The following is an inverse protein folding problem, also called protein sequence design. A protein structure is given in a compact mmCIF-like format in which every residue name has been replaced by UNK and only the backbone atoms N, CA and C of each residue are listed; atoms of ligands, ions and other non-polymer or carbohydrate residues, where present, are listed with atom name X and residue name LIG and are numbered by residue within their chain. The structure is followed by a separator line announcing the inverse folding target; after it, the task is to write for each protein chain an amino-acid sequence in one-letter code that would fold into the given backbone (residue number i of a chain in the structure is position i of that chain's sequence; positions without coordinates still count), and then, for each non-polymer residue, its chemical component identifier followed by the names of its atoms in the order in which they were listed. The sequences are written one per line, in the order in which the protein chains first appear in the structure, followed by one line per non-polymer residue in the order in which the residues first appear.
data_IF_464821482917
#
_entry.id   IF_464821482917
#
_cell.length_a   1.000
_cell.length_b   1.000
_cell.length_c   1.000
_cell.angle_alpha   90.00
_cell.angle_beta   90.00
_cell.angle_gamma   90.00
#
_symmetry.space_group_name_H-M   'P 1'
#
loop_
_entity.id
_entity.type
_entity.pdbx_description
1 polymer ?
#
# COMPACT_ATOMS: atom_id res chain seq x y z
N UNK A 1 -38.59 -46.21 -0.97
CA UNK A 1 -37.73 -46.18 -0.45
C UNK A 1 -35.93 -45.94 -0.90
N UNK A 2 -36.12 -44.91 -1.86
CA UNK A 2 -34.76 -44.98 -2.66
C UNK A 2 -34.21 -43.29 -2.04
N UNK A 3 -33.24 -44.00 -1.19
CA UNK A 3 -32.15 -42.76 -0.48
C UNK A 3 -31.09 -42.72 -1.93
N UNK A 4 -30.65 -41.38 -1.31
CA UNK A 4 -30.01 -40.68 -3.14
C UNK A 4 -28.75 -41.15 -2.93
N UNK A 5 -27.88 -41.84 -4.01
CA UNK A 5 -26.56 -42.03 -4.09
C UNK A 5 -25.67 -40.41 -4.58
N UNK A 6 -26.55 -39.71 -4.40
CA UNK A 6 -25.83 -38.46 -5.05
C UNK A 6 -25.13 -37.37 -4.02
N UNK A 7 -24.82 -37.90 -2.93
CA UNK A 7 -24.41 -36.88 -1.77
C UNK A 7 -23.02 -37.22 -1.59
N UNK A 8 -22.70 -38.38 -2.01
CA UNK A 8 -21.23 -39.01 -1.78
C UNK A 8 -20.05 -38.37 -2.94
N UNK A 9 -20.35 -37.85 -3.92
CA UNK A 9 -19.30 -37.28 -4.98
C UNK A 9 -18.44 -35.84 -4.54
N UNK A 10 -20.24 -34.93 -3.53
CA UNK A 10 -19.05 -33.59 -3.50
C UNK A 10 -18.48 -33.09 -2.41
N UNK A 11 -18.07 -34.47 -1.69
CA UNK A 11 -16.83 -34.02 -0.79
C UNK A 11 -15.63 -34.56 -0.99
N UNK A 12 -15.39 -35.19 -2.09
CA UNK A 12 -14.31 -35.66 -2.74
C UNK A 12 -13.42 -34.85 -3.30
N UNK A 13 -13.90 -33.68 -3.76
CA UNK A 13 -13.43 -32.53 -4.14
C UNK A 13 -12.97 -31.30 -3.45
N UNK A 14 -13.07 -31.48 -1.93
CA UNK A 14 -12.37 -30.66 -1.02
C UNK A 14 -11.11 -30.91 -0.65
N UNK A 15 -10.59 -32.12 -0.93
CA UNK A 15 -9.51 -32.57 -0.14
C UNK A 15 -8.19 -32.51 -1.04
N UNK A 16 -8.02 -31.68 -2.31
CA UNK A 16 -6.74 -30.77 -3.15
C UNK A 16 -7.01 -29.74 -2.60
N UNK A 17 -6.43 -29.14 -1.56
CA UNK A 17 -5.93 -28.16 -1.34
C UNK A 17 -4.51 -28.39 -0.36
N UNK A 18 -3.43 -28.28 -1.20
CA UNK A 18 -2.20 -28.98 -1.19
C UNK A 18 -1.48 -28.52 -0.01
N UNK A 19 -0.95 -29.28 1.02
CA UNK A 19 -0.50 -29.45 2.31
C UNK A 19 0.80 -28.21 1.59
N UNK A 20 0.95 -27.24 1.73
CA UNK A 20 2.31 -26.22 1.90
C UNK A 20 2.83 -26.19 3.10
N UNK A 21 3.64 -27.28 3.57
CA UNK A 21 4.51 -27.72 4.81
C UNK A 21 5.45 -26.56 5.02
N UNK A 22 5.21 -25.84 5.23
CA UNK A 22 6.07 -25.00 5.90
C UNK A 22 7.55 -25.45 6.93
N UNK A 23 8.77 -26.01 6.51
CA UNK A 23 9.46 -26.11 7.05
C UNK A 23 10.45 -25.35 7.67
N UNK A 24 10.05 -25.11 8.86
CA UNK A 24 11.04 -24.00 9.15
C UNK A 24 12.15 -24.62 10.26
N UNK A 25 13.42 -24.32 9.56
CA UNK A 25 14.89 -25.06 10.43
C UNK A 25 14.56 -24.37 11.21
N UNK A 26 15.09 -25.01 12.43
CA UNK A 26 15.53 -24.70 13.78
C UNK A 26 16.80 -23.66 14.04
N UNK A 27 16.85 -22.33 14.27
CA UNK A 27 17.88 -21.29 14.10
C UNK A 27 18.73 -21.72 15.33
N UNK A 28 20.00 -21.87 14.47
CA UNK A 28 21.13 -22.07 15.43
C UNK A 28 21.97 -20.62 16.15
N UNK A 29 21.82 -20.41 17.46
CA UNK A 29 22.52 -20.01 18.47
C UNK A 29 23.55 -18.48 18.47
N UNK A 30 22.95 -17.77 17.65
CA UNK A 30 23.25 -16.49 17.51
C UNK A 30 21.97 -15.16 18.66
N UNK A 31 23.15 -14.76 18.80
CA UNK A 31 22.38 -13.96 20.35
C UNK A 31 21.10 -13.01 20.29
N UNK A 32 19.97 -13.71 20.42
CA UNK A 32 18.98 -12.91 20.54
C UNK A 32 18.63 -11.73 20.01
N UNK A 33 19.46 -10.87 20.56
CA UNK A 33 19.68 -9.16 19.83
C UNK A 33 20.44 -8.78 18.46
N UNK A 34 21.45 -9.57 18.17
CA UNK A 34 21.70 -9.46 16.52
C UNK A 34 21.05 -9.90 15.44
N UNK A 35 20.24 -11.34 16.36
CA UNK A 35 19.60 -11.34 15.08
C UNK A 35 18.06 -10.93 14.89
N UNK A 36 17.42 -10.00 15.84
CA UNK A 36 16.76 -8.59 15.83
C UNK A 36 17.16 -7.67 14.83
N UNK A 37 18.49 -7.40 14.77
CA UNK A 37 18.85 -6.05 14.12
C UNK A 37 18.82 -6.98 12.46
N UNK A 38 19.72 -8.19 12.20
CA UNK A 38 19.88 -8.82 11.08
C UNK A 38 18.72 -8.87 10.25
N UNK A 39 17.43 -9.18 10.76
CA UNK A 39 16.37 -9.44 10.09
C UNK A 39 15.41 -8.23 10.00
N UNK A 40 15.72 -7.25 11.30
CA UNK A 40 14.76 -5.87 11.28
C UNK A 40 14.88 -5.16 9.62
N UNK A 41 15.15 -5.46 8.49
CA UNK A 41 15.75 -5.24 7.29
C UNK A 41 15.33 -5.75 6.45
N UNK A 42 14.74 -7.34 6.46
CA UNK A 42 14.26 -8.43 5.34
C UNK A 42 12.82 -8.43 5.56
N UNK A 43 12.42 -8.01 4.21
CA UNK A 43 11.26 -8.02 3.64
C UNK A 43 11.22 -8.69 2.45
N UNK A 44 9.27 -9.55 2.49
CA UNK A 44 9.29 -10.34 1.12
C UNK A 44 9.31 -8.98 -0.15
N UNK A 45 10.20 -9.69 -1.49
CA UNK A 45 10.01 -8.90 -2.71
C UNK A 45 9.10 -8.44 -2.87
N UNK A 46 7.89 -9.73 -2.80
CA UNK A 46 6.35 -8.99 -3.20
C UNK A 46 6.29 -7.10 -2.41
N UNK A 47 6.66 -7.30 -1.47
CA UNK A 47 6.51 -6.07 -0.60
C UNK A 47 7.58 -4.48 -1.37
N UNK A 48 8.55 -5.22 -1.53
CA UNK A 48 9.19 -3.92 -1.95
C UNK A 48 8.78 -3.59 -3.42
N UNK A 49 8.68 -4.50 -4.42
CA UNK A 49 8.06 -4.54 -5.76
C UNK A 49 6.64 -5.09 -5.71
N UNK A 50 5.50 -4.78 -6.20
CA UNK A 50 4.16 -5.37 -6.09
C UNK A 50 4.30 -6.18 -7.21
N UNK A 51 3.91 -7.34 -7.64
CA UNK A 51 4.23 -8.66 -8.48
C UNK A 51 2.60 -7.61 -9.69
N UNK A 52 3.15 -7.84 -11.00
CA UNK A 52 2.17 -7.68 -11.90
C UNK A 52 1.49 -8.58 -12.32
N UNK A 53 0.23 -9.26 -12.23
CA UNK A 53 -0.54 -10.39 -12.89
C UNK A 53 -1.79 -9.81 -13.88
N UNK A 54 -1.41 -10.07 -14.81
CA UNK A 54 -3.13 -9.98 -15.91
C UNK A 54 -4.51 -10.11 -14.91
N UNK A 55 -4.88 -9.44 -15.10
CA UNK A 55 -6.13 -9.52 -14.85
C UNK A 55 -6.44 -9.37 -12.96
N UNK A 56 -5.43 -9.14 -12.14
CA UNK A 56 -5.06 -9.15 -10.94
C UNK A 56 -5.16 -8.11 -9.99
N UNK A 57 -5.97 -7.19 -9.48
CA UNK A 57 -5.32 -5.92 -9.00
C UNK A 57 -5.40 -6.15 -7.60
N UNK A 58 -3.62 -6.40 -7.41
CA UNK A 58 -3.51 -6.61 -6.08
C UNK A 58 -3.02 -5.55 -5.55
N UNK A 59 -3.17 -6.27 -3.90
CA UNK A 59 -3.20 -4.60 -3.37
C UNK A 59 -2.51 -5.24 -1.78
N UNK A 60 -1.83 -3.98 -0.60
CA UNK A 60 -1.52 -4.10 -0.25
C UNK A 60 -2.52 -4.41 1.38
N UNK A 61 -2.52 -4.91 2.29
CA UNK A 61 -3.41 -5.08 3.55
C UNK A 61 -2.02 -4.93 4.41
N UNK A 62 -2.87 -4.42 5.73
CA UNK A 62 -2.25 -3.87 6.96
C UNK A 62 -3.01 -4.22 8.36
N UNK A 63 -2.35 -5.12 9.34
CA UNK A 63 -2.79 -5.44 11.00
C UNK A 63 -1.97 -5.36 11.90
N UNK A 64 -2.43 -4.76 13.22
CA UNK A 64 -1.35 -5.02 13.90
C UNK A 64 -1.41 -7.12 14.32
N UNK A 65 -0.02 -7.25 15.00
CA UNK A 65 -0.18 -8.81 15.29
C UNK A 65 -1.54 -8.61 16.30
N UNK A 66 -2.33 -9.88 16.21
CA UNK A 66 -2.96 -10.53 17.57
C UNK A 66 -2.73 -11.85 17.80
N UNK A 67 -3.08 -11.85 19.18
CA UNK A 67 -3.01 -13.55 19.66
C UNK A 67 -3.81 -14.07 18.61
N UNK A 68 -5.50 -14.24 18.66
CA UNK A 68 -6.16 -14.51 17.94
C UNK A 68 -5.75 -14.23 15.78
N UNK A 69 -5.76 -15.87 15.58
CA UNK A 69 -5.37 -15.76 14.32
C UNK A 69 -6.38 -14.89 13.44
N UNK A 70 -7.86 -15.58 13.64
CA UNK A 70 -8.84 -15.18 12.94
C UNK A 70 -9.27 -14.09 12.87
N UNK A 71 -9.16 -12.80 14.27
CA UNK A 71 -9.38 -11.62 14.11
C UNK A 71 -8.42 -11.14 13.56
N UNK A 72 -6.90 -11.56 13.43
CA UNK A 72 -5.61 -10.97 12.76
C UNK A 72 -5.97 -10.98 11.18
N UNK A 73 -6.74 -11.70 10.62
CA UNK A 73 -6.90 -12.37 9.01
C UNK A 73 -8.40 -11.48 8.66
N UNK A 74 -9.04 -11.71 9.91
CA UNK A 74 -10.15 -10.56 9.73
C UNK A 74 -9.90 -9.26 9.42
N UNK A 75 -9.25 -8.28 9.98
CA UNK A 75 -8.75 -7.34 9.99
C UNK A 75 -7.60 -6.64 8.94
N UNK A 76 -7.04 -8.24 8.27
CA UNK A 76 -5.77 -7.69 6.79
C UNK A 76 -6.94 -7.69 5.91
N UNK A 77 -8.54 -8.64 6.29
CA UNK A 77 -9.31 -8.42 4.90
C UNK A 77 -9.98 -6.90 4.77
N UNK A 78 -10.40 -6.43 5.81
CA UNK A 78 -11.12 -5.19 5.85
C UNK A 78 -10.34 -3.76 5.01
N UNK A 79 -8.53 -4.39 5.92
CA UNK A 79 -7.67 -3.55 5.58
C UNK A 79 -7.26 -3.73 3.82
N UNK A 80 -7.86 -5.08 3.25
CA UNK A 80 -7.62 -5.25 1.78
C UNK A 80 -8.65 -4.45 1.43
N UNK A 81 -10.40 -4.82 1.58
CA UNK A 81 -11.36 -3.85 1.09
C UNK A 81 -11.15 -2.79 0.86
N UNK A 82 -10.53 -1.88 2.31
CA UNK A 82 -9.87 -0.06 1.95
C UNK A 82 -9.46 0.09 0.74
N UNK A 83 -8.08 -1.19 1.04
CA UNK A 83 -7.08 -0.80 -0.43
C UNK A 83 -7.84 -0.62 -1.57
N UNK A 84 -8.55 -1.95 -2.02
CA UNK A 84 -9.31 -2.02 -3.09
C UNK A 84 -10.17 -1.21 -3.53
N UNK A 85 -10.67 -0.70 -2.62
CA UNK A 85 -11.65 0.77 -2.43
C UNK A 85 -11.08 1.66 -2.82
N UNK A 86 -9.92 2.19 -2.45
CA UNK A 86 -9.09 2.99 -3.34
C UNK A 86 -8.44 2.88 -4.24
N UNK A 87 -8.07 1.85 -4.62
CA UNK A 87 -7.34 1.37 -5.76
C UNK A 87 -8.66 1.53 -6.93
N UNK A 88 -9.59 1.42 -7.08
CA UNK A 88 -10.67 1.60 -7.94
C UNK A 88 -11.37 3.04 -7.88
N UNK A 89 -11.84 3.48 -6.78
CA UNK A 89 -11.65 5.70 -6.84
C UNK A 89 -11.65 5.76 -5.44
N UNK A 90 -10.98 6.80 -5.21
CA UNK A 90 -10.68 7.32 -3.59
C UNK A 90 -11.11 8.95 -4.47
N UNK A 91 -12.24 9.95 -3.03
CA UNK A 91 -11.71 10.90 -3.07
C UNK A 91 -11.12 11.30 -2.00
N UNK A 92 -10.35 12.60 -2.16
CA UNK A 92 -9.10 13.07 -1.54
C UNK A 92 -9.54 14.49 -1.14
N UNK A 93 -9.76 15.23 -0.31
CA UNK A 93 -9.70 16.78 -0.16
C UNK A 93 -8.27 17.23 0.86
N UNK A 94 -7.09 17.30 0.22
CA UNK A 94 -6.22 17.28 0.26
C UNK A 94 -6.02 19.14 0.83
N UNK A 95 -5.04 19.15 2.29
CA UNK A 95 -5.19 20.67 2.60
C UNK A 95 -3.77 20.74 2.92
N UNK A 96 -2.97 20.97 2.05
CA UNK A 96 -1.34 21.28 2.22
C UNK A 96 -1.00 22.33 3.27
N UNK A 97 -0.81 22.50 3.97
CA UNK A 97 -0.21 23.68 4.97
C UNK A 97 1.42 23.63 5.87
N UNK A 98 2.14 24.80 5.09
CA UNK A 98 3.59 24.82 5.33
C UNK A 98 3.58 26.25 6.32
N UNK A 99 4.59 25.76 7.48
CA UNK A 99 4.89 26.65 8.32
C UNK A 99 6.42 26.29 8.36
N UNK A 100 7.24 27.74 7.71
CA UNK A 100 8.72 27.74 7.81
C UNK A 100 9.11 28.43 9.09
N UNK A 101 9.34 27.36 9.93
CA UNK A 101 9.62 27.89 11.20
C UNK A 101 11.17 27.55 11.35
N UNK A 102 11.58 26.23 10.52
CA UNK A 102 12.89 25.63 10.83
C UNK A 102 13.11 24.85 9.35
N UNK A 103 12.95 25.16 8.52
CA UNK A 103 12.92 24.47 7.34
C UNK A 103 12.34 23.37 6.74
N UNK A 104 11.76 22.70 7.95
CA UNK A 104 10.90 21.35 7.57
C UNK A 104 9.22 21.57 6.96
N UNK A 105 9.15 21.56 6.26
CA UNK A 105 7.30 21.24 5.49
C UNK A 105 6.47 20.08 5.97
N UNK A 106 5.12 20.59 7.14
CA UNK A 106 4.49 19.93 7.80
C UNK A 106 2.85 20.19 6.78
N UNK A 107 3.00 18.92 6.12
CA UNK A 107 2.04 18.94 5.19
C UNK A 107 0.66 17.75 6.04
N UNK A 108 -0.62 18.59 6.06
CA UNK A 108 -1.36 17.41 6.98
C UNK A 108 -2.60 17.59 5.56
N UNK A 109 -2.29 15.83 5.15
CA UNK A 109 -3.28 15.26 4.01
C UNK A 109 -4.59 15.26 4.74
N UNK A 110 -5.10 15.40 4.72
CA UNK A 110 -6.57 14.93 5.15
C UNK A 110 -6.92 14.15 3.88
N UNK A 111 -7.04 12.97 4.47
CA UNK A 111 -8.19 11.76 3.37
C UNK A 111 -9.59 11.79 3.74
N UNK A 112 -10.59 12.27 2.88
CA UNK A 112 -11.85 11.98 3.21
C UNK A 112 -12.07 10.37 2.15
N UNK A 113 -12.55 9.71 2.98
CA UNK A 113 -12.66 8.28 2.68
C UNK A 113 -13.32 7.86 1.73
N UNK A 114 -13.11 6.85 0.84
CA UNK A 114 -13.85 5.91 -0.51
C UNK A 114 -15.15 6.15 0.04
N UNK A 115 -16.29 6.33 -0.59
CA UNK A 115 -17.50 5.74 -0.04
C UNK A 115 -18.04 4.41 0.00
N UNK A 116 -16.97 3.70 0.69
CA UNK A 116 -16.73 2.55 0.62
C UNK A 116 -17.70 1.66 1.71
N UNK A 117 -18.77 1.13 2.15
CA UNK A 117 -19.64 0.08 3.07
C UNK A 117 -19.02 -1.29 3.10
N UNK A 118 -18.20 -1.20 3.70
CA UNK A 118 -17.29 -2.77 3.93
C UNK A 118 -18.91 -3.86 4.73
N UNK A 119 -19.02 -4.18 4.24
CA UNK A 119 -20.27 -5.85 4.98
C UNK A 119 -19.03 -6.49 5.60
N UNK A 120 -18.67 -6.31 6.78
CA UNK A 120 -17.83 -7.30 7.51
C UNK A 120 -18.39 -9.03 6.99
N UNK A 121 -19.81 -9.48 6.97
CA UNK A 121 -20.20 -11.00 7.04
C UNK A 121 -19.43 -11.68 5.69
N UNK A 122 -18.92 -10.88 4.52
CA UNK A 122 -19.20 -11.17 3.06
C UNK A 122 -17.37 -11.27 2.45
N UNK A 123 -16.77 -10.26 3.83
CA UNK A 123 -15.25 -10.17 3.57
C UNK A 123 -14.25 -11.62 3.00
N UNK A 124 -14.53 -13.09 3.39
CA UNK A 124 -14.23 -13.95 3.17
C UNK A 124 -14.53 -14.27 1.70
N UNK A 125 -15.49 -13.95 1.20
CA UNK A 125 -16.50 -14.37 0.08
C UNK A 125 -15.58 -13.81 -1.09
N UNK A 126 -15.52 -12.20 -0.64
CA UNK A 126 -15.10 -10.92 -1.76
C UNK A 126 -13.52 -10.75 -2.13
N UNK A 127 -13.08 -11.12 -0.82
CA UNK A 127 -11.33 -10.65 -0.48
C UNK A 127 -10.58 -12.31 0.00
N UNK A 128 -9.14 -12.49 -0.90
CA UNK A 128 -8.90 -13.42 -0.17
C UNK A 128 -7.02 -12.73 -0.16
N UNK A 129 -6.40 -12.96 0.97
CA UNK A 129 -5.33 -12.68 1.00
C UNK A 129 -4.16 -14.27 0.77
N UNK A 130 -3.41 -13.38 -0.49
CA UNK A 130 -2.49 -14.27 -1.48
C UNK A 130 -1.19 -14.65 -0.18
N UNK A 131 -0.53 -13.60 0.18
CA UNK A 131 0.73 -14.34 0.94
C UNK A 131 0.55 -13.53 2.54
N UNK A 132 1.14 -13.17 3.22
CA UNK A 132 1.27 -12.04 4.63
C UNK A 132 2.78 -12.54 5.26
N UNK A 133 3.07 -11.65 5.82
CA UNK A 133 4.90 -11.34 6.71
C UNK A 133 4.52 -10.39 7.53
N UNK A 134 4.82 -10.94 9.09
CA UNK A 134 5.22 -10.17 10.13
C UNK A 134 5.90 -9.10 9.76
N UNK A 135 5.74 -7.63 10.02
CA UNK A 135 7.13 -6.84 10.45
C UNK A 135 6.89 -5.99 11.44
N UNK A 136 7.66 -5.82 12.61
CA UNK A 136 7.56 -5.59 14.11
C UNK A 136 6.73 -5.79 15.08
N UNK A 137 5.73 -5.29 15.07
CA UNK A 137 4.23 -5.70 15.63
C UNK A 137 3.42 -5.48 14.89
N UNK A 138 3.38 -5.51 13.74
CA UNK A 138 2.05 -5.33 12.52
C UNK A 138 2.22 -6.31 11.66
N UNK A 139 1.70 -6.92 10.58
CA UNK A 139 1.58 -8.19 9.79
C UNK A 139 0.97 -7.04 8.61
N UNK A 140 2.10 -7.09 7.24
CA UNK A 140 1.55 -7.00 5.94
C UNK A 140 1.08 -7.91 5.27
N UNK A 141 -0.02 -7.76 4.18
CA UNK A 141 -0.16 -8.82 3.28
C UNK A 141 -0.56 -8.71 1.69
N UNK A 142 -0.09 -9.31 1.04
CA UNK A 142 -0.66 -9.12 -0.66
C UNK A 142 -2.22 -9.68 -0.44
N UNK A 143 -3.16 -8.96 -0.93
CA UNK A 143 -4.22 -9.33 -1.30
C UNK A 143 -5.08 -8.96 -2.32
N UNK A 144 -5.94 -9.32 -2.73
CA UNK A 144 -7.38 -9.22 -4.09
C UNK A 144 -8.37 -9.79 -4.09
N UNK A 145 -9.30 -9.53 -4.83
CA UNK A 145 -10.82 -9.69 -4.98
C UNK A 145 -10.39 -11.30 -5.31
N UNK A 146 -11.16 -12.09 -4.63
CA UNK A 146 -11.54 -14.24 -4.85
C UNK A 146 -11.68 -14.22 -6.07
N UNK A 147 -12.54 -13.31 -6.77
CA UNK A 147 -13.00 -13.58 -8.29
C UNK A 147 -12.14 -13.51 -9.26
N UNK A 148 -11.06 -12.95 -9.19
CA UNK A 148 -9.72 -12.05 -10.29
C UNK A 148 -8.72 -13.71 -9.87
N UNK A 149 -9.11 -14.19 -8.63
CA UNK A 149 -8.20 -15.21 -8.63
C UNK A 149 -8.46 -16.67 -9.04
N UNK A 150 -9.52 -16.71 -9.50
CA UNK A 150 -9.88 -18.05 -10.22
C UNK A 150 -9.59 -17.99 -11.13
N UNK A 151 -9.09 -17.05 -11.91
CA UNK A 151 -9.06 -17.31 -13.65
C UNK A 151 -7.22 -17.06 -13.61
N UNK A 152 -6.47 -16.39 -12.74
CA UNK A 152 -5.56 -16.12 -12.41
C UNK A 152 -4.51 -17.35 -12.05
N UNK A 153 -3.34 -17.37 -13.20
CA UNK A 153 -1.98 -18.55 -12.83
C UNK A 153 -1.17 -17.58 -11.88
N UNK A 154 -1.71 -17.56 -10.31
CA UNK A 154 -0.89 -16.77 -9.24
C UNK A 154 0.87 -17.40 -9.10
N UNK A 155 1.94 -16.86 -9.09
CA UNK A 155 3.22 -17.59 -8.77
C UNK A 155 3.74 -16.25 -8.44
N UNK A 156 3.56 -16.43 -6.70
CA UNK A 156 4.60 -14.81 -5.86
C UNK A 156 5.78 -15.59 -5.00
N UNK A 157 6.42 -15.01 -5.83
CA UNK A 157 7.78 -15.71 -5.00
C UNK A 157 8.02 -14.92 -3.67
N UNK A 158 8.33 -15.75 -2.35
CA UNK A 158 7.67 -15.72 -1.00
C UNK A 158 9.72 -15.34 -0.71
N UNK A 159 10.58 -15.15 -1.93
CA UNK A 159 11.97 -14.60 -1.17
C UNK A 159 11.95 -13.47 -0.63
N UNK A 160 12.56 -13.24 0.76
CA UNK A 160 12.93 -12.30 1.49
C UNK A 160 14.22 -11.61 1.06
N UNK A 161 14.08 -10.88 0.96
CA UNK A 161 15.49 -9.51 0.45
C UNK A 161 15.59 -8.53 1.54
N UNK A 162 17.03 -7.94 1.85
CA UNK A 162 17.75 -6.73 2.78
C UNK A 162 17.08 -5.53 1.87
N UNK A 163 16.55 -4.67 2.74
CA UNK A 163 16.68 -3.39 2.27
C UNK A 163 18.03 -2.68 1.41
N UNK A 164 17.74 -1.68 0.96
CA UNK A 164 19.19 -1.15 1.06
C UNK A 164 18.45 -0.16 1.76
N UNK A 165 18.94 0.34 2.45
CA UNK A 165 18.93 1.31 3.91
C UNK A 165 19.42 2.35 4.06
N UNK A 166 20.85 2.11 3.33
CA UNK A 166 21.60 3.60 3.35
C UNK A 166 21.58 4.83 2.77
N UNK A 167 20.99 4.40 1.62
CA UNK A 167 20.35 5.74 0.87
C UNK A 167 18.66 6.11 0.09
N UNK A 168 18.23 6.70 0.40
CA UNK A 168 17.20 6.42 -0.55
C UNK A 168 16.84 5.71 -1.77
N UNK A 169 15.99 4.91 -1.76
CA UNK A 169 15.56 4.09 -3.40
C UNK A 169 16.09 4.93 -4.65
N UNK A 170 16.57 4.72 -5.59
CA UNK A 170 16.67 5.41 -6.81
C UNK A 170 15.31 6.59 -7.10
N UNK A 171 13.95 5.63 -6.96
CA UNK A 171 13.06 5.97 -7.60
C UNK A 171 12.17 7.02 -6.79
N UNK A 172 12.92 7.24 -5.53
CA UNK A 172 12.52 8.27 -5.03
C UNK A 172 12.64 9.83 -5.30
N UNK A 173 14.25 9.71 -5.82
CA UNK A 173 14.57 10.96 -6.41
C UNK A 173 14.09 11.05 -7.81
N UNK A 174 14.53 10.11 -8.84
CA UNK A 174 13.67 9.90 -10.22
C UNK A 174 12.91 8.99 -9.99
N UNK A 175 10.95 8.81 -10.01
CA UNK A 175 10.33 8.14 -10.39
C UNK A 175 10.14 7.95 -11.80
N UNK A 176 9.71 7.00 -12.17
CA UNK A 176 9.75 6.21 -13.55
C UNK A 176 9.18 6.68 -14.14
N UNK A 177 9.11 6.68 -15.15
CA UNK A 177 8.37 7.63 -16.59
C UNK A 177 7.89 6.86 -17.74
N UNK A 178 6.66 5.97 -17.46
CA UNK A 178 6.10 5.36 -18.49
C UNK A 178 5.14 5.76 -19.42
N UNK A 179 4.88 5.37 -20.33
CA UNK A 179 3.87 6.33 -21.16
C UNK A 179 2.17 5.92 -20.48
N UNK A 180 1.35 6.82 -20.76
CA UNK A 180 0.26 6.62 -20.30
C UNK A 180 0.05 5.95 -18.61
N UNK A 181 0.74 6.57 -17.80
CA UNK A 181 0.99 6.47 -16.50
C UNK A 181 1.57 7.85 -15.46
N UNK A 182 0.84 8.13 -14.39
CA UNK A 182 1.63 9.15 -13.86
C UNK A 182 2.43 8.48 -12.43
N UNK A 183 3.39 9.16 -12.03
CA UNK A 183 3.74 8.48 -10.56
C UNK A 183 4.13 9.62 -9.38
N UNK A 184 3.87 9.25 -8.41
CA UNK A 184 3.90 10.39 -7.28
C UNK A 184 4.88 9.43 -5.98
N UNK A 185 5.27 10.16 -5.31
CA UNK A 185 5.83 9.57 -4.57
C UNK A 185 5.42 9.89 -2.94
N UNK A 186 4.97 9.17 -1.91
CA UNK A 186 4.54 9.51 -0.58
C UNK A 186 5.93 8.98 0.33
N UNK A 187 6.28 9.72 1.48
CA UNK A 187 6.97 9.79 2.54
C UNK A 187 6.45 9.75 3.90
N UNK A 188 6.99 8.81 4.87
CA UNK A 188 6.13 9.13 6.46
C UNK A 188 7.55 8.86 7.49
N UNK A 189 8.27 9.54 8.02
CA UNK A 189 8.65 9.46 9.30
C UNK A 189 8.11 8.58 10.11
N UNK A 190 8.88 7.67 10.91
CA UNK A 190 9.02 6.83 11.88
C UNK A 190 8.17 6.81 12.57
N UNK A 191 6.96 5.69 12.76
CA UNK A 191 5.60 6.33 13.21
C UNK A 191 6.09 5.19 14.65
N UNK A 192 4.68 4.78 15.65
CA UNK A 192 5.14 3.96 16.51
C UNK A 192 5.19 2.40 15.99
N UNK A 193 4.91 1.82 14.99
CA UNK A 193 4.81 1.05 14.10
C UNK A 193 5.20 0.95 12.66
N UNK A 194 6.01 -0.23 11.96
CA UNK A 194 6.79 -0.09 10.29
C UNK A 194 5.43 0.06 9.85
N UNK A 195 4.35 -0.61 10.26
CA UNK A 195 2.91 -0.96 9.16
C UNK A 195 2.43 0.17 9.16
N UNK A 196 2.34 1.32 10.08
CA UNK A 196 1.24 2.22 10.28
C UNK A 196 2.71 3.34 9.16
N UNK A 197 3.86 3.30 9.36
CA UNK A 197 4.35 4.45 8.60
C UNK A 197 4.22 4.19 7.09
N UNK A 198 4.44 2.69 6.61
CA UNK A 198 3.95 2.47 5.52
C UNK A 198 2.75 2.73 4.84
N UNK A 199 1.36 2.19 5.68
CA UNK A 199 0.27 2.76 5.19
C UNK A 199 0.26 4.63 5.56
N UNK A 200 0.76 5.32 5.98
CA UNK A 200 1.33 6.78 5.71
C UNK A 200 1.79 7.02 4.65
N UNK A 201 2.48 6.78 4.42
CA UNK A 201 3.40 6.91 3.19
C UNK A 201 2.99 6.29 1.84
N UNK A 202 1.88 5.39 1.91
CA UNK A 202 0.70 5.06 0.93
C UNK A 202 -0.26 6.30 0.49
N UNK A 203 -0.84 6.80 2.03
CA UNK A 203 -1.51 7.80 1.15
C UNK A 203 -1.03 8.94 1.44
N UNK A 204 0.33 9.53 1.54
CA UNK A 204 0.84 10.70 0.99
C UNK A 204 1.31 10.34 -0.28
N UNK A 205 1.86 8.98 -0.85
CA UNK A 205 1.65 9.00 -2.58
C UNK A 205 0.45 9.31 -3.13
N UNK A 206 -0.64 9.11 -2.79
CA UNK A 206 -1.97 9.32 -3.45
C UNK A 206 -2.31 10.87 -3.69
N UNK A 207 -2.07 11.40 -2.27
CA UNK A 207 -2.47 12.32 -2.17
C UNK A 207 -1.21 13.58 -3.65
N UNK A 208 -0.17 13.35 -3.14
CA UNK A 208 1.14 14.26 -3.72
C UNK A 208 0.63 13.62 -5.26
N UNK A 209 0.11 12.86 -5.38
CA UNK A 209 -0.55 12.08 -7.30
C UNK A 209 -1.13 13.20 -7.35
N UNK A 210 -2.48 13.43 -6.66
CA UNK A 210 -3.99 14.64 -6.79
C UNK A 210 -3.16 15.96 -6.71
N UNK A 211 -2.28 15.79 -6.20
CA UNK A 211 -1.52 17.53 -5.86
C UNK A 211 -0.84 17.72 -7.09
N UNK A 212 -0.01 16.50 -8.00
CA UNK A 212 0.26 16.79 -9.28
C UNK A 212 -0.63 16.94 -10.03
N UNK A 213 -1.61 16.31 -10.45
CA UNK A 213 -2.36 16.47 -11.08
C UNK A 213 -3.53 17.63 -11.10
N UNK A 214 -3.50 18.17 -10.00
CA UNK A 214 -4.11 19.35 -9.53
C UNK A 214 -3.62 20.67 -10.37
N UNK A 215 -2.23 20.69 -10.23
CA UNK A 215 -1.01 22.13 -10.32
C UNK A 215 -1.42 21.83 -12.14
N UNK A 216 -1.25 20.56 -12.04
CA UNK A 216 -0.93 20.78 -14.24
C UNK A 216 -2.59 21.21 -14.23
N UNK A 217 -3.43 21.31 -13.69
CA UNK A 217 -5.21 21.77 -14.03
C UNK A 217 -4.70 23.42 -13.73
N UNK A 218 -4.52 23.87 -12.70
CA UNK A 218 -4.42 25.03 -12.39
C UNK A 218 -2.94 25.93 -12.48
N UNK A 219 -2.16 25.58 -13.35
CA UNK A 219 -1.45 25.90 -14.56
C UNK A 219 -1.36 26.68 -15.60
N UNK A 220 -3.01 26.72 -15.94
CA UNK A 220 -3.82 28.27 -16.92
C UNK A 220 -4.11 28.69 -16.03
N UNK A 221 -3.23 30.11 -15.39
CA UNK A 221 -3.70 31.21 -15.75
C UNK A 221 -2.84 32.12 -14.94
N UNK A 222 -2.23 33.37 -16.25
CA UNK A 222 -1.56 34.31 -15.86
C UNK A 222 -1.44 35.28 -14.84
N UNK A 223 -0.39 35.68 -15.06
CA UNK A 223 0.67 36.94 -14.46
C UNK A 223 0.28 37.09 -12.30
N UNK A 224 1.37 37.33 -11.59
CA UNK A 224 1.89 38.62 -11.61
C UNK A 224 3.31 38.39 -10.62
N UNK A 225 4.22 38.70 -10.85
CA UNK A 225 5.53 38.78 -10.04
C UNK A 225 4.68 39.55 -8.88
N UNK A 226 4.62 38.99 -7.67
CA UNK A 226 4.69 39.56 -6.12
C UNK A 226 5.89 38.80 -5.93
N UNK A 227 6.61 40.06 -4.74
CA UNK A 227 8.10 39.59 -4.05
C UNK A 227 8.01 38.38 -3.34
N UNK A 228 9.55 37.84 -3.54
CA UNK A 228 9.68 36.65 -3.65
C UNK A 228 9.67 36.52 -1.70
N UNK A 229 9.86 37.30 -1.17
CA UNK A 229 9.56 36.87 0.63
C UNK A 229 7.98 37.10 0.84
N UNK A 230 7.41 37.86 0.14
CA UNK A 230 5.78 37.29 0.29
C UNK A 230 5.32 35.68 0.29
N UNK A 231 6.10 35.68 -1.26
CA UNK A 231 5.63 33.86 -1.11
C UNK A 231 6.72 33.17 -0.48
N UNK A 232 7.53 32.94 -0.21
CA UNK A 232 8.29 32.21 1.41
C UNK A 232 7.39 32.43 2.70
N UNK A 233 6.68 33.78 2.92
CA UNK A 233 6.27 33.42 4.05
C UNK A 233 4.27 33.53 4.20
N UNK A 234 3.72 33.36 3.19
CA UNK A 234 2.73 33.03 2.86
C UNK A 234 2.71 31.29 3.07
N UNK A 235 1.16 31.09 4.03
CA UNK A 235 1.04 29.74 4.49
C UNK A 235 0.43 29.09 2.80
N UNK A 236 1.27 28.63 2.33
CA UNK A 236 0.45 27.33 0.93
C UNK A 236 -0.47 26.99 1.91
N UNK A 237 -1.23 27.42 1.82
CA UNK A 237 -2.62 26.43 1.90
C UNK A 237 -3.25 26.28 0.44
N UNK A 238 -2.31 24.46 0.15
CA UNK A 238 -2.93 24.21 -0.96
C UNK A 238 -4.15 23.45 -0.96
N UNK A 239 -5.26 24.06 -0.80
CA UNK A 239 -6.46 23.03 -0.53
C UNK A 239 -7.26 22.28 -2.40
N UNK A 240 -7.53 21.39 -2.44
CA UNK A 240 -8.03 20.44 -3.29
C UNK A 240 -8.96 19.54 -2.96
N UNK A 241 -10.02 19.38 -3.86
CA UNK A 241 -10.57 18.07 -3.65
C UNK A 241 -10.52 17.46 -5.21
N UNK A 242 -10.49 15.84 -5.32
CA UNK A 242 -10.05 15.34 -6.26
C UNK A 242 -10.47 14.13 -6.12
N UNK A 243 -11.02 13.31 -7.48
CA UNK A 243 -10.97 11.93 -7.48
C UNK A 243 -10.41 11.37 -8.38
N UNK A 244 -9.43 10.00 -7.75
CA UNK A 244 -8.67 9.40 -8.36
C UNK A 244 -9.22 8.39 -8.46
N UNK A 245 -8.38 7.57 -9.77
CA UNK A 245 -9.24 6.24 -9.97
C UNK A 245 -7.87 5.54 -11.24
N UNK A 246 -8.35 4.27 -10.58
CA UNK A 246 -7.08 2.95 -10.79
C UNK A 246 -5.73 3.22 -10.37
N UNK A 247 -5.02 3.65 -8.76
CA UNK A 247 -4.57 4.78 -8.18
C UNK A 247 -3.66 2.97 -7.30
N UNK A 248 -2.47 2.91 -8.19
CA UNK A 248 -1.86 1.18 -7.59
C UNK A 248 -0.58 1.77 -6.66
N UNK A 249 -0.73 1.73 -5.58
CA UNK A 249 0.43 1.40 -4.54
C UNK A 249 1.75 -0.01 -5.55
N UNK A 250 2.77 0.48 -6.21
CA UNK A 250 3.73 -0.48 -6.88
C UNK A 250 4.95 -0.80 -6.67
N UNK A 251 5.73 0.36 -5.41
CA UNK A 251 6.87 -0.19 -4.59
C UNK A 251 6.89 0.29 -3.26
N UNK A 252 7.76 -0.33 -2.22
CA UNK A 252 7.70 0.67 -0.86
C UNK A 252 9.74 0.47 -0.67
N UNK A 253 9.78 1.64 -0.10
CA UNK A 253 11.50 1.44 0.00
C UNK A 253 11.75 2.34 1.34
N UNK A 254 12.80 1.93 2.10
CA UNK A 254 12.56 2.75 3.38
C UNK A 254 14.24 3.24 3.73
N UNK A 255 14.45 3.90 3.93
CA UNK A 255 16.35 4.66 4.66
C UNK A 255 16.07 5.19 5.95
N UNK A 256 17.68 4.30 6.50
CA UNK A 256 17.47 4.13 8.36
C UNK A 256 17.99 5.55 8.41
N UNK A 257 18.89 6.19 7.70
CA UNK A 257 20.03 7.54 8.22
C UNK A 257 18.40 8.35 8.28
N UNK A 258 17.55 8.62 8.32
CA UNK A 258 16.40 9.64 8.14
C UNK A 258 15.29 8.88 8.91
N UNK A 259 15.07 7.50 8.89
CA UNK A 259 14.23 7.11 9.66
C UNK A 259 12.78 7.09 8.84
N UNK A 260 13.21 6.90 7.35
CA UNK A 260 11.79 7.34 6.39
C UNK A 260 11.15 6.60 5.24
N UNK A 261 10.00 6.11 5.59
CA UNK A 261 9.08 5.26 4.67
C UNK A 261 8.94 6.00 3.60
N UNK A 262 9.02 5.20 2.63
CA UNK A 262 8.61 6.07 0.95
C UNK A 262 7.87 4.79 -0.01
N UNK A 263 6.52 4.98 -0.51
CA UNK A 263 5.76 4.77 -1.27
C UNK A 263 5.73 4.96 -2.60
N UNK A 264 5.35 4.28 -3.22
CA UNK A 264 5.82 4.77 -4.82
C UNK A 264 3.96 4.56 -5.35
N UNK A 265 2.98 5.46 -5.48
CA UNK A 265 1.48 5.46 -6.57
C UNK A 265 1.84 5.48 -8.18
N UNK A 266 1.30 4.97 -8.89
CA UNK A 266 0.77 5.15 -9.93
C UNK A 266 -0.57 5.17 -10.65
N UNK A 267 -0.61 6.19 -11.34
CA UNK A 267 -2.10 6.24 -12.27
C UNK A 267 -2.14 5.80 -13.51
N UNK A 268 -3.13 5.45 -14.10
CA UNK A 268 -2.82 5.58 -15.96
C UNK A 268 -3.56 6.92 -16.41
N UNK A 269 -3.03 7.83 -17.14
CA UNK A 269 -3.25 9.43 -17.75
C UNK A 269 -5.27 9.50 -18.41
N UNK A 270 -5.61 7.91 -18.88
CA UNK A 270 -6.74 7.83 -19.70
C UNK A 270 -7.66 8.43 -18.34
N UNK A 271 -7.48 7.87 -16.74
CA UNK A 271 -8.71 8.56 -15.88
C UNK A 271 -8.15 9.92 -15.33
N UNK A 272 -7.52 10.92 -15.88
CA UNK A 272 -7.50 12.24 -15.73
C UNK A 272 -8.56 12.92 -16.16
N UNK A 273 -9.48 12.97 -15.52
CA UNK A 273 -10.74 13.79 -16.11
C UNK A 273 -10.21 15.56 -16.07
N UNK A 274 -10.37 16.22 -17.13
CA UNK A 274 -10.06 17.73 -17.78
C UNK A 274 -10.75 18.52 -17.40
#
# INVERSE_FOLDING_TARGET
MYFSKQILTLFILFLIISNISCITTAPGNTPLHQREIENKYKVPVWFIQKPQISGVNLVYAYAPQYLNKATEKKKLLYSAAESIAKYKKVRLNILQEGRLQTGKYLSNTQELESDVTINEETLEEKYSIICQYPIGSGIIALAAETAQLKTANLRIINKLKKLKIDSPPKWVVNPPFEKGFVYAVGSAQDHSSPEKAWKVAEKNARANLALQISSTMQFKNNDIQTSMWEWLVTHHQISSSMVLKNVSIIKHGYHEPSRTYYALARMPTKHIHK
#
